data_IF_491454122778
#
_entry.id   IF_491454122778
#
_cell.length_a   1.000
_cell.length_b   1.000
_cell.length_c   1.000
_cell.angle_alpha   90.00
_cell.angle_beta   90.00
_cell.angle_gamma   90.00
#
_symmetry.space_group_name_H-M   'P 1'
#
loop_
_entity.id
_entity.type
_entity.pdbx_description
1 polymer ?
#
# COMPACT_ATOMS: atom_id res chain seq x y z
N UNK A 1 -10.12 -9.69 6.97
CA UNK A 1 -11.42 -9.40 5.54
C UNK A 1 -12.61 -10.02 5.71
N UNK A 2 -13.51 -9.42 5.77
CA UNK A 2 -14.96 -10.26 5.59
C UNK A 2 -15.06 -10.56 4.37
N UNK A 3 -16.03 -11.52 4.20
CA UNK A 3 -16.16 -12.46 2.87
C UNK A 3 -16.39 -11.73 1.75
N UNK A 4 -17.06 -11.02 1.84
CA UNK A 4 -17.60 -9.68 0.63
C UNK A 4 -16.40 -8.60 0.27
N UNK A 5 -15.67 -8.29 1.56
CA UNK A 5 -14.09 -7.68 1.27
C UNK A 5 -13.26 -8.55 0.66
N UNK A 6 -13.09 -9.63 0.91
CA UNK A 6 -12.03 -11.25 -0.18
C UNK A 6 -13.02 -11.03 -1.88
N UNK A 7 -13.89 -11.05 -1.91
CA UNK A 7 -14.69 -10.98 -3.01
C UNK A 7 -14.00 -9.79 -3.66
N UNK A 8 -14.92 -8.62 -3.24
CA UNK A 8 -14.13 -7.57 -3.43
C UNK A 8 -12.66 -7.19 -4.16
N UNK A 9 -11.26 -7.82 -3.40
CA UNK A 9 -10.35 -8.06 -3.41
C UNK A 9 -10.02 -8.63 -4.69
N UNK A 10 -10.68 -9.86 -4.74
CA UNK A 10 -10.35 -10.65 -5.80
C UNK A 10 -10.91 -10.11 -7.26
N UNK A 11 -11.81 -8.93 -7.00
CA UNK A 11 -12.56 -8.61 -8.03
C UNK A 11 -11.37 -7.50 -8.87
N UNK A 12 -10.88 -6.37 -7.44
CA UNK A 12 -9.50 -5.86 -7.88
C UNK A 12 -8.40 -6.29 -8.62
N UNK A 13 -8.40 -7.54 -8.08
CA UNK A 13 -6.86 -8.50 -8.67
C UNK A 13 -7.17 -8.71 -10.32
N UNK A 14 -8.41 -8.73 -10.54
CA UNK A 14 -8.28 -9.05 -11.83
C UNK A 14 -8.44 -8.67 -12.55
N UNK A 15 -9.28 -7.07 -12.39
CA UNK A 15 -9.59 -5.58 -13.07
C UNK A 15 -8.76 -4.59 -13.03
N UNK A 16 -7.85 -4.23 -11.58
CA UNK A 16 -7.56 -3.56 -11.53
C UNK A 16 -8.36 -2.29 -11.45
N UNK A 17 -9.18 -1.69 -11.11
CA UNK A 17 -10.41 -0.74 -10.85
C UNK A 17 -10.49 -0.67 -9.11
N UNK A 18 -9.58 -0.09 -8.31
CA UNK A 18 -9.87 0.90 -7.31
C UNK A 18 -11.38 0.71 -6.24
N UNK A 19 -12.43 1.13 -7.54
CA UNK A 19 -13.61 1.10 -7.05
C UNK A 19 -14.04 -0.14 -6.20
N UNK A 20 -13.39 -1.28 -6.44
CA UNK A 20 -13.83 -2.22 -5.63
C UNK A 20 -13.42 -2.61 -4.35
N UNK A 21 -12.51 -1.67 -4.03
CA UNK A 21 -11.84 -0.91 -2.76
C UNK A 21 -12.43 0.07 -1.92
N UNK A 22 -13.61 0.46 -2.55
CA UNK A 22 -14.44 1.33 -1.81
C UNK A 22 -15.10 1.33 -0.85
N UNK A 23 -14.49 2.06 0.40
CA UNK A 23 -14.97 1.62 1.83
C UNK A 23 -14.49 0.65 2.41
N UNK A 24 -13.16 -0.05 2.28
CA UNK A 24 -11.92 -0.24 2.79
C UNK A 24 -11.30 0.78 3.53
N UNK A 25 -11.16 0.35 5.33
CA UNK A 25 -9.87 0.89 5.94
C UNK A 25 -8.51 1.13 5.45
N UNK A 26 -7.88 2.31 5.59
CA UNK A 26 -6.30 2.67 5.12
C UNK A 26 -5.33 1.41 5.34
N UNK A 27 -6.24 0.38 6.97
CA UNK A 27 -5.32 -0.62 7.06
C UNK A 27 -5.13 -1.83 5.81
N UNK A 28 -6.37 -2.20 5.28
CA UNK A 28 -6.51 -3.14 4.67
C UNK A 28 -5.64 -2.98 3.34
N UNK A 29 -6.28 -1.48 3.01
CA UNK A 29 -5.47 -0.97 1.76
C UNK A 29 -4.33 -0.83 1.44
N UNK A 30 -2.95 -0.94 2.81
CA UNK A 30 -1.89 -1.30 3.40
C UNK A 30 -1.56 -2.93 2.92
N UNK A 31 -2.62 -3.62 3.45
CA UNK A 31 -2.24 -5.19 3.38
C UNK A 31 -2.74 -5.47 1.82
N UNK A 32 -3.20 -4.81 1.41
CA UNK A 32 -3.39 -5.25 -0.13
C UNK A 32 -2.21 -5.49 -1.05
N UNK A 33 -1.65 -3.67 -0.77
CA UNK A 33 -0.77 -3.58 -1.53
C UNK A 33 0.64 -4.05 -1.24
N UNK A 34 1.09 -4.34 0.25
CA UNK A 34 1.92 -5.38 0.79
C UNK A 34 2.18 -6.54 -0.06
N UNK A 35 0.62 -7.20 0.00
CA UNK A 35 0.55 -8.64 -0.84
C UNK A 35 0.67 -8.19 -1.85
N UNK A 36 0.14 -7.58 -2.98
CA UNK A 36 0.51 -7.34 -4.17
C UNK A 36 2.21 -7.04 -4.67
N UNK A 37 3.12 -6.78 -3.69
CA UNK A 37 4.24 -6.58 -3.67
C UNK A 37 5.33 -7.81 -3.49
N UNK A 38 4.49 -8.49 -2.59
CA UNK A 38 4.93 -10.19 -2.42
C UNK A 38 4.62 -11.01 -3.56
N UNK A 39 3.68 -10.90 -4.53
CA UNK A 39 3.23 -11.51 -5.72
C UNK A 39 3.73 -11.19 -7.11
N UNK A 40 4.33 -9.95 -6.96
CA UNK A 40 4.87 -8.77 -8.17
C UNK A 40 3.37 -8.30 -8.78
N UNK A 41 2.37 -8.14 -8.52
CA UNK A 41 0.87 -7.37 -8.86
C UNK A 41 1.91 -6.33 -9.20
N UNK A 42 2.55 -5.58 -10.11
CA UNK A 42 2.84 -4.49 -10.64
C UNK A 42 1.37 -3.37 -10.92
N UNK A 43 1.09 -4.13 -11.52
CA UNK A 43 -0.58 -3.38 -11.68
C UNK A 43 -0.95 -3.13 -11.01
N UNK A 44 -1.66 -4.03 -9.88
CA UNK A 44 -2.41 -3.15 -8.70
C UNK A 44 -1.63 -2.19 -7.99
N UNK A 45 -0.22 -2.71 -7.61
CA UNK A 45 0.37 -1.54 -7.19
C UNK A 45 0.16 -0.15 -7.65
N UNK A 46 0.43 -0.08 -9.33
CA UNK A 46 0.07 1.14 -10.03
C UNK A 46 -1.07 1.80 -9.54
N UNK A 47 -2.14 0.87 -9.63
CA UNK A 47 -3.42 1.29 -9.22
C UNK A 47 -3.43 1.80 -7.87
N UNK A 48 -3.26 1.49 -6.92
CA UNK A 48 -3.08 1.62 -5.36
C UNK A 48 -2.10 3.01 -5.02
N UNK A 49 -1.65 3.62 -6.22
CA UNK A 49 -0.56 4.76 -5.92
C UNK A 49 -1.00 6.11 -5.59
N UNK A 50 -0.56 6.70 -5.00
CA UNK A 50 -0.82 8.04 -4.96
C UNK A 50 0.43 8.74 -5.49
N UNK A 51 0.86 9.78 -5.95
CA UNK A 51 1.94 11.01 -6.05
C UNK A 51 1.04 12.48 -6.27
N UNK A 52 1.80 13.09 -5.68
CA UNK A 52 1.49 14.68 -6.06
C UNK A 52 1.41 14.74 -6.77
N UNK A 53 0.77 15.39 -8.07
CA UNK A 53 0.74 15.59 -9.69
C UNK A 53 0.09 15.00 -10.72
N UNK A 54 0.90 14.40 -11.12
CA UNK A 54 0.24 13.48 -12.52
C UNK A 54 1.15 12.20 -11.88
N UNK A 55 0.53 10.97 -11.78
CA UNK A 55 1.22 9.88 -12.27
C UNK A 55 1.56 9.33 -13.37
N UNK A 56 2.87 9.10 -13.39
CA UNK A 56 3.52 8.88 -14.85
C UNK A 56 3.07 7.63 -15.35
N UNK A 57 3.42 7.35 -16.75
CA UNK A 57 2.54 6.54 -17.08
C UNK A 57 3.07 4.61 -16.73
N UNK A 58 2.23 4.13 -17.20
CA UNK A 58 2.54 2.53 -16.14
C UNK A 58 4.02 2.17 -16.90
N UNK A 59 4.32 1.93 -17.88
CA UNK A 59 5.65 1.82 -18.23
C UNK A 59 6.78 2.40 -17.45
N UNK A 60 6.94 3.60 -17.44
CA UNK A 60 7.75 4.76 -16.53
C UNK A 60 7.58 4.64 -15.44
N UNK A 61 6.31 4.56 -14.72
CA UNK A 61 6.26 3.96 -13.15
C UNK A 61 6.70 2.60 -13.06
N UNK A 62 6.62 1.56 -13.69
CA UNK A 62 7.17 0.13 -13.62
C UNK A 62 8.65 -0.24 -13.66
N UNK A 63 9.09 0.87 -14.52
CA UNK A 63 10.69 0.60 -14.33
C UNK A 63 10.90 1.32 -13.08
N UNK A 64 10.27 2.81 -12.59
CA UNK A 64 10.97 2.90 -11.66
C UNK A 64 10.62 2.41 -10.08
N UNK A 65 9.80 1.45 -10.64
CA UNK A 65 9.15 0.88 -9.18
C UNK A 65 10.56 -0.27 -9.07
N UNK A 66 10.70 -0.76 -10.13
CA UNK A 66 11.72 -1.68 -10.11
C UNK A 66 13.13 -1.64 -9.14
N UNK A 67 13.51 0.03 -9.90
CA UNK A 67 14.42 0.20 -9.63
C UNK A 67 14.44 0.85 -8.33
N UNK A 68 13.43 1.28 -7.58
CA UNK A 68 13.94 2.07 -6.58
C UNK A 68 13.28 1.90 -5.29
N UNK A 69 11.88 1.04 -5.70
CA UNK A 69 11.13 0.65 -4.56
C UNK A 69 10.62 -0.82 -4.15
N UNK A 70 10.64 -1.50 -5.29
CA UNK A 70 10.55 -3.12 -4.77
C UNK A 70 11.27 -4.23 -4.06
N UNK A 71 12.61 -3.43 -4.30
CA UNK A 71 13.39 -4.36 -2.81
C UNK A 71 12.83 -3.70 -1.46
N UNK A 72 12.87 -2.60 -1.64
CA UNK A 72 12.26 -2.22 0.18
C UNK A 72 10.58 -2.82 0.57
N UNK A 73 9.76 -2.55 -1.00
CA UNK A 73 8.54 -3.21 -0.70
C UNK A 73 8.87 -4.78 -0.39
N UNK A 74 9.40 -5.50 -0.59
CA UNK A 74 9.62 -6.69 0.07
C UNK A 74 10.23 -6.79 0.77
N UNK A 75 11.03 -6.45 1.74
CA UNK A 75 11.75 -6.31 2.70
C UNK A 75 10.42 -6.24 3.97
N UNK A 76 9.30 -4.79 3.47
CA UNK A 76 8.47 -4.40 4.25
C UNK A 76 7.51 -5.92 4.54
N UNK A 77 7.56 -6.48 3.16
CA UNK A 77 6.61 -7.39 3.43
C UNK A 77 7.30 -8.98 4.24
N UNK A 78 8.78 -8.86 3.93
CA UNK A 78 8.70 -9.74 5.13
C UNK A 78 9.16 -9.92 6.62
N UNK A 79 9.51 -8.64 6.72
CA UNK A 79 9.44 -7.66 8.27
C UNK A 79 8.53 -7.85 8.88
N UNK A 80 7.34 -7.41 8.33
CA UNK A 80 5.71 -7.53 9.08
C UNK A 80 4.60 -8.69 8.50
N UNK A 81 5.31 -9.76 7.80
CA UNK A 81 4.22 -10.77 7.72
C UNK A 81 3.52 -11.26 8.28
N UNK A 82 4.34 -11.27 9.68
CA UNK A 82 3.85 -11.75 11.37
C UNK A 82 3.19 -10.26 11.91
N UNK A 83 2.75 -8.75 11.68
CA UNK A 83 2.80 -7.85 12.13
C UNK A 83 1.76 -8.35 13.72
N UNK A 84 2.42 -7.44 14.37
CA UNK A 84 1.25 -7.50 15.98
C UNK A 84 -0.04 -6.67 15.82
N UNK A 85 0.51 -5.44 14.96
CA UNK A 85 -0.92 -4.62 15.09
C UNK A 85 -0.75 -3.69 13.35
N UNK A 86 -1.23 -3.01 13.30
CA UNK A 86 -1.56 -2.21 12.19
C UNK A 86 -2.84 -1.48 12.69
N UNK A 87 -2.41 0.20 12.41
CA UNK A 87 -3.29 1.18 13.14
C UNK A 87 -3.06 2.39 12.61
N UNK A 88 -4.13 3.17 12.28
CA UNK A 88 -3.81 5.04 12.23
C UNK A 88 -2.93 5.41 13.37
N UNK A 89 -1.78 6.13 13.26
CA UNK A 89 -1.13 6.60 14.09
C UNK A 89 -1.68 7.85 14.15
N UNK A 90 -1.36 8.79 12.97
CA UNK A 90 -1.97 10.45 12.98
C UNK A 90 -2.81 10.39 11.43
N UNK A 91 -4.09 11.38 11.57
CA UNK A 91 -4.73 11.70 10.72
C UNK A 91 -4.89 13.39 10.84
N UNK A 92 -4.58 13.77 9.47
CA UNK A 92 -4.84 15.51 8.97
C UNK A 92 -5.59 16.00 7.84
N UNK A 93 -5.22 16.72 7.66
CA UNK A 93 -6.26 17.34 6.37
C UNK A 93 -5.39 16.98 5.33
N UNK A 94 -4.11 16.68 5.88
CA UNK A 94 -3.36 15.98 4.24
C UNK A 94 -3.09 14.73 4.17
N UNK A 95 -3.88 13.81 4.86
CA UNK A 95 -3.73 12.34 4.83
C UNK A 95 -3.55 11.78 6.33
N UNK A 96 -3.41 10.26 5.73
CA UNK A 96 -3.15 9.52 7.22
C UNK A 96 -1.71 8.95 7.23
N UNK A 97 -1.27 8.44 8.32
CA UNK A 97 0.12 7.70 8.63
C UNK A 97 -0.03 6.29 9.22
N UNK A 98 -0.46 5.40 9.18
CA UNK A 98 -0.57 3.78 9.71
C UNK A 98 0.70 3.55 9.69
N UNK A 99 0.86 2.66 10.64
CA UNK A 99 1.74 2.29 11.27
C UNK A 99 1.61 0.30 11.46
N UNK A 100 3.00 0.07 10.95
CA UNK A 100 2.52 -1.33 11.22
C UNK A 100 3.56 -1.86 12.25
N UNK A 101 3.63 -2.54 13.63
CA UNK A 101 4.44 -3.00 13.87
C UNK A 101 4.46 -4.29 14.55
N UNK A 102 5.91 -4.87 14.56
CA UNK A 102 6.10 -6.49 14.86
C UNK A 102 7.10 -6.57 16.32
N UNK A 103 6.69 -7.43 17.08
CA UNK A 103 7.21 -7.45 18.25
C UNK A 103 7.99 -8.62 18.59
N UNK A 104 9.82 -8.71 18.27
CA UNK A 104 10.38 -9.86 18.32
C UNK A 104 10.41 -10.18 19.74
N UNK A 105 10.28 -10.70 20.68
CA UNK A 105 10.65 -10.58 22.29
C UNK A 105 10.39 -9.36 22.92
N UNK A 106 12.29 -8.88 23.07
CA UNK A 106 12.08 -7.50 23.56
C UNK A 106 11.85 -6.59 22.55
N UNK A 107 12.26 -6.97 21.59
CA UNK A 107 12.54 -5.84 20.63
C UNK A 107 10.88 -5.56 19.67
N UNK A 108 10.97 -4.40 19.71
CA UNK A 108 9.94 -3.70 18.70
C UNK A 108 10.39 -2.69 17.34
N UNK A 109 9.66 -3.71 16.20
CA UNK A 109 9.87 -2.61 15.32
C UNK A 109 8.72 -2.40 14.26
N UNK A 110 8.69 -0.97 13.66
CA UNK A 110 7.56 -0.51 13.21
C UNK A 110 7.89 0.28 12.00
N UNK A 111 7.32 0.51 10.87
CA UNK A 111 7.27 0.83 9.76
C UNK A 111 5.54 2.34 9.52
N UNK A 112 6.05 2.82 9.05
CA UNK A 112 5.11 4.02 8.66
C UNK A 112 4.82 4.16 7.34
N UNK A 113 3.37 4.21 6.53
CA UNK A 113 3.14 4.69 5.50
C UNK A 113 1.98 5.07 5.55
N UNK A 114 2.37 6.32 4.33
CA UNK A 114 1.16 7.23 4.29
C UNK A 114 0.17 6.75 3.13
N UNK A 115 -0.73 7.60 3.41
CA UNK A 115 -1.82 7.27 2.20
C UNK A 115 -2.38 8.49 2.26
N UNK A 116 -3.33 8.59 1.09
CA UNK A 116 -3.83 9.72 0.79
C UNK A 116 -5.35 9.20 0.32
N UNK A 117 -6.72 10.24 0.26
CA UNK A 117 -7.68 10.25 -0.53
C UNK A 117 -7.50 10.44 -1.86
N UNK A 118 -8.07 9.91 -3.03
CA UNK A 118 -8.62 10.59 -4.22
C UNK A 118 -10.11 9.65 -4.32
N UNK A 119 -10.52 10.12 -4.73
CA UNK A 119 -11.95 9.83 -5.32
C UNK A 119 -13.23 8.50 -4.04
N UNK A 120 -12.53 8.67 -3.17
CA UNK A 120 -13.27 8.06 -1.49
C UNK A 120 -12.14 6.81 -1.28
N UNK A 121 -11.15 6.77 -2.17
CA UNK A 121 -10.58 5.38 -2.28
C UNK A 121 -9.03 5.63 -1.71
N UNK A 122 -8.75 5.12 -0.53
CA UNK A 122 -7.45 5.21 -0.25
C UNK A 122 -6.11 4.71 -0.86
N UNK A 123 -5.16 5.52 -1.19
CA UNK A 123 -4.36 5.30 -2.14
C UNK A 123 -2.68 5.06 -1.11
N UNK A 124 -1.50 4.49 -1.82
CA UNK A 124 -0.24 4.43 -0.73
C UNK A 124 0.34 5.86 -1.57
N UNK A 125 0.68 6.69 -0.63
CA UNK A 125 1.71 8.32 -1.05
C UNK A 125 3.07 7.04 -1.13
N UNK A 126 3.79 7.24 -2.32
CA UNK A 126 5.23 7.32 -2.67
C UNK A 126 5.74 8.21 -1.73
N UNK A 127 7.06 7.50 -1.25
CA UNK A 127 7.72 8.39 -0.96
C UNK A 127 8.73 9.16 -1.73
N UNK A 128 9.26 9.99 -1.84
CA UNK A 128 10.33 10.68 -2.40
C UNK A 128 11.37 9.58 -3.09
N UNK A 129 11.42 9.02 -2.86
CA UNK A 129 12.68 8.11 -3.57
C UNK A 129 12.17 7.87 -4.94
N UNK A 130 10.68 7.45 -4.99
CA UNK A 130 10.43 7.69 -6.30
C UNK A 130 10.38 8.56 -7.42
N UNK A 131 10.64 9.73 -7.01
CA UNK A 131 10.59 11.65 -7.41
C UNK A 131 12.13 11.26 -8.08
N UNK A 132 13.41 10.75 -7.42
CA UNK A 132 14.35 10.41 -7.92
C UNK A 132 14.71 9.92 -9.09
#
# INVERSE_FOLDING_TARGET
MSEEELKSYELFGKEYDTNYLKGFSPEKIILIYIHSAVIDDIEAIYSLTYIDGELPDFDTFKEKYYKNLNISNLEIALDFRYYDSIKIKQEDSNGILVELMVNYGRYTVSTLMGLKKENDIWKIELSDLFKK
#
